data_IF_715039368502
#
_entry.id   IF_715039368502
#
_cell.length_a   1.000
_cell.length_b   1.000
_cell.length_c   1.000
_cell.angle_alpha   90.00
_cell.angle_beta   90.00
_cell.angle_gamma   90.00
#
_symmetry.space_group_name_H-M   'P 1'
#
loop_
_entity.id
_entity.type
_entity.pdbx_description
1 polymer ?
#
# COMPACT_ATOMS: atom_id res chain seq x y z
N UNK A 1 -16.43 1.85 2.21
CA UNK A 1 -16.89 0.39 2.89
C UNK A 1 -14.93 -0.23 2.09
N UNK A 2 -15.06 -0.34 0.94
CA UNK A 2 -13.96 -0.89 0.29
C UNK A 2 -12.45 -0.31 0.33
N UNK A 3 -12.70 0.91 0.45
CA UNK A 3 -11.19 1.30 0.80
C UNK A 3 -10.42 1.25 2.38
N UNK A 4 -11.68 1.50 3.31
CA UNK A 4 -11.18 1.18 4.39
C UNK A 4 -10.68 -0.73 4.69
N UNK A 5 -11.92 -1.31 4.00
CA UNK A 5 -11.16 -2.78 3.56
C UNK A 5 -9.86 -3.50 3.49
N UNK A 6 -9.59 -2.32 2.14
CA UNK A 6 -8.08 -2.79 1.31
C UNK A 6 -6.87 -2.16 2.20
N UNK A 7 -7.17 -0.44 3.57
CA UNK A 7 -6.36 -0.72 3.95
C UNK A 7 -6.13 -1.54 5.16
N UNK A 8 -7.19 -2.01 6.03
CA UNK A 8 -7.23 -2.84 6.55
C UNK A 8 -6.15 -4.09 6.46
N UNK A 9 -6.43 -4.21 5.48
CA UNK A 9 -5.79 -5.45 4.97
C UNK A 9 -4.23 -5.35 4.42
N UNK A 10 -4.45 -4.12 4.00
CA UNK A 10 -2.96 -3.77 3.70
C UNK A 10 -1.99 -3.52 5.27
N UNK A 11 -2.55 -3.21 5.88
CA UNK A 11 -1.91 -3.03 7.04
C UNK A 11 -1.18 -4.30 8.48
N UNK A 12 -2.67 -5.65 8.41
CA UNK A 12 -2.38 -6.97 8.51
C UNK A 12 -1.13 -7.47 7.75
N UNK A 13 -0.89 -7.42 6.22
CA UNK A 13 -0.07 -7.55 5.72
C UNK A 13 1.35 -7.25 5.54
N UNK A 14 1.45 -5.50 6.29
CA UNK A 14 2.75 -4.85 6.88
C UNK A 14 2.71 -5.90 8.20
N UNK A 15 2.03 -5.47 9.23
CA UNK A 15 2.26 -6.66 10.43
C UNK A 15 3.07 -7.50 9.95
N UNK A 16 2.43 -8.53 9.69
CA UNK A 16 2.74 -10.06 8.99
C UNK A 16 4.26 -10.15 8.40
N UNK A 17 4.75 -9.26 7.67
CA UNK A 17 5.69 -8.55 7.12
C UNK A 17 6.65 -8.53 8.44
N UNK A 18 6.52 -7.42 9.15
CA UNK A 18 7.56 -7.23 10.17
C UNK A 18 7.54 -8.37 11.22
N UNK A 19 6.73 -9.21 11.53
CA UNK A 19 6.57 -10.31 11.89
C UNK A 19 7.34 -11.65 11.51
N UNK A 20 7.54 -11.24 10.02
CA UNK A 20 8.39 -12.86 9.38
C UNK A 20 9.77 -12.10 9.42
N UNK A 21 10.08 -10.50 9.55
CA UNK A 21 11.40 -10.21 9.41
C UNK A 21 11.85 -10.24 11.12
N UNK A 22 10.97 -10.08 12.38
CA UNK A 22 11.79 -10.07 13.15
C UNK A 22 11.88 -11.74 13.49
N UNK A 23 11.21 -12.81 13.60
CA UNK A 23 11.36 -14.12 13.51
C UNK A 23 12.87 -14.76 12.80
N UNK A 24 12.76 -13.89 11.22
CA UNK A 24 13.90 -14.63 10.48
C UNK A 24 15.37 -13.44 11.10
N UNK A 25 15.00 -12.49 12.06
CA UNK A 25 16.01 -12.25 12.48
C UNK A 25 16.79 -12.43 13.70
N UNK A 26 15.64 -13.26 14.94
CA UNK A 26 16.22 -14.15 16.11
C UNK A 26 16.68 -15.29 15.45
N UNK A 27 16.38 -16.41 14.16
CA UNK A 27 16.98 -17.70 13.73
C UNK A 27 17.69 -16.96 13.36
N UNK A 28 18.26 -15.61 12.49
CA UNK A 28 19.69 -15.93 11.97
C UNK A 28 21.05 -15.46 13.25
N UNK A 29 19.82 -14.63 14.43
CA UNK A 29 20.94 -14.47 15.74
C UNK A 29 21.32 -16.34 16.35
N UNK A 30 20.25 -17.36 16.22
CA UNK A 30 20.70 -18.42 16.87
C UNK A 30 21.21 -19.32 15.75
N UNK A 31 21.68 -18.62 14.65
CA UNK A 31 21.74 -19.65 13.77
C UNK A 31 20.96 -20.73 12.86
N UNK A 32 19.76 -20.57 13.21
CA UNK A 32 18.66 -21.72 12.80
C UNK A 32 18.58 -21.28 11.36
N UNK A 33 18.12 -22.59 10.35
CA UNK A 33 17.69 -22.13 9.06
C UNK A 33 16.45 -20.92 9.15
N UNK A 34 16.00 -20.44 8.48
CA UNK A 34 14.98 -19.40 7.88
C UNK A 34 14.25 -19.80 7.88
N UNK A 35 12.93 -19.50 8.32
CA UNK A 35 11.25 -20.19 8.21
C UNK A 35 11.12 -18.97 6.47
N UNK A 36 10.93 -19.74 5.71
CA UNK A 36 9.97 -19.37 4.41
C UNK A 36 8.36 -19.22 4.40
N UNK A 37 8.12 -18.34 4.20
CA UNK A 37 6.58 -17.91 4.50
C UNK A 37 6.41 -17.69 2.69
N UNK A 38 6.07 -18.99 2.08
CA UNK A 38 5.37 -18.60 0.41
C UNK A 38 4.17 -18.03 0.57
N UNK A 39 3.09 -18.67 1.55
CA UNK A 39 2.12 -18.40 1.09
C UNK A 39 1.42 -16.74 1.57
N UNK A 40 2.84 -15.87 2.28
CA UNK A 40 2.57 -14.84 2.80
C UNK A 40 3.18 -14.19 1.38
N UNK A 41 4.30 -14.22 0.87
CA UNK A 41 4.79 -14.16 -0.81
C UNK A 41 3.73 -14.25 -1.65
N UNK A 42 2.94 -15.13 -1.69
CA UNK A 42 2.10 -15.75 -2.79
C UNK A 42 0.46 -14.53 -2.79
N UNK A 43 0.31 -14.06 -1.13
CA UNK A 43 -0.63 -13.27 -0.86
C UNK A 43 -0.27 -11.75 -0.89
N UNK A 44 1.33 -11.21 -1.22
CA UNK A 44 1.82 -10.26 -1.50
C UNK A 44 1.76 -9.43 -3.17
N UNK A 45 1.83 -11.18 -3.69
CA UNK A 45 1.61 -11.18 -5.12
C UNK A 45 0.50 -10.41 -5.56
N UNK A 46 -1.00 -10.98 -5.41
CA UNK A 46 -2.16 -11.34 -5.30
C UNK A 46 -2.76 -9.82 -4.95
N UNK A 47 -2.35 -9.16 -3.96
CA UNK A 47 -2.64 -8.03 -3.72
C UNK A 47 -2.28 -6.57 -4.27
N UNK A 48 -1.00 -6.87 -4.82
CA UNK A 48 -0.13 -5.39 -5.25
C UNK A 48 -0.63 -5.32 -6.58
N UNK A 49 -1.50 -5.38 -7.44
CA UNK A 49 -2.39 -5.17 -8.14
C UNK A 49 -3.48 -4.76 -7.77
N UNK A 50 -4.46 -4.48 -7.10
CA UNK A 50 -5.54 -4.15 -6.24
C UNK A 50 -5.16 -3.08 -5.35
N UNK A 51 -3.61 -3.18 -4.88
CA UNK A 51 -3.12 -2.13 -4.13
C UNK A 51 -3.03 -0.99 -5.41
N UNK A 52 -2.00 -1.23 -6.04
CA UNK A 52 -1.91 -0.32 -7.56
C UNK A 52 -3.10 0.74 -8.46
N UNK A 53 -4.19 -0.36 -8.28
CA UNK A 53 -5.16 0.17 -8.73
C UNK A 53 -6.02 1.02 -7.33
N UNK A 54 -5.98 0.66 -6.16
CA UNK A 54 -6.91 1.79 -5.15
C UNK A 54 -5.51 3.04 -5.40
N UNK A 55 -5.04 2.99 -4.92
CA UNK A 55 -3.61 4.40 -4.92
C UNK A 55 -3.92 4.87 -6.10
N UNK A 56 -4.68 4.61 -7.31
CA UNK A 56 -4.54 5.40 -8.71
C UNK A 56 -5.96 5.74 -8.50
N UNK A 57 -6.75 5.04 -8.28
CA UNK A 57 -8.23 5.57 -7.78
C UNK A 57 -8.33 6.59 -6.99
N UNK A 58 -7.63 6.78 -5.66
CA UNK A 58 -7.20 7.55 -4.64
C UNK A 58 -6.68 8.94 -4.79
N UNK A 59 -5.72 9.18 -5.91
CA UNK A 59 -4.75 10.00 -6.63
C UNK A 59 -5.99 10.68 -7.28
N UNK A 60 -6.66 9.71 -8.28
CA UNK A 60 -7.67 10.07 -8.91
C UNK A 60 -8.53 11.31 -8.36
N UNK A 61 -9.66 10.75 -7.59
CA UNK A 61 -10.53 11.58 -6.51
C UNK A 61 -9.94 12.41 -5.63
N UNK A 62 -9.03 12.56 -4.96
CA UNK A 62 -8.03 13.72 -4.72
C UNK A 62 -7.84 14.64 -5.97
N UNK A 63 -7.44 14.86 -7.18
CA UNK A 63 -7.81 15.52 -8.28
C UNK A 63 -8.56 15.77 -8.75
N UNK A 64 -9.58 15.29 -8.58
CA UNK A 64 -10.97 15.46 -9.49
C UNK A 64 -11.60 16.42 -8.11
N UNK A 65 -11.53 16.14 -6.99
CA UNK A 65 -11.93 16.80 -6.05
C UNK A 65 -11.53 18.45 -5.63
N UNK A 66 -10.08 18.43 -6.12
CA UNK A 66 -9.04 19.51 -6.21
C UNK A 66 -9.58 20.40 -7.41
N UNK A 67 -10.17 20.01 -8.38
CA UNK A 67 -10.80 20.41 -9.68
C UNK A 67 -12.07 21.66 -9.41
N UNK A 68 -12.93 20.13 -8.89
CA UNK A 68 -14.69 20.73 -8.22
C UNK A 68 -14.74 21.81 -7.63
N UNK A 69 -13.38 21.24 -6.46
CA UNK A 69 -13.96 22.43 -5.26
C UNK A 69 -12.57 23.12 -4.75
N UNK A 70 -11.34 23.22 -5.24
CA UNK A 70 -10.55 24.33 -6.03
C UNK A 70 -10.82 25.36 -5.76
N UNK A 71 -9.78 26.34 -4.60
CA UNK A 71 -10.17 28.26 -4.97
C UNK A 71 -9.45 28.33 -5.98
N UNK A 72 -10.36 29.27 -6.94
CA UNK A 72 -9.44 29.40 -8.24
C UNK A 72 -8.12 30.21 -8.22
N UNK A 73 -7.62 30.49 -7.11
CA UNK A 73 -6.38 31.18 -6.98
C UNK A 73 -5.28 29.69 -7.06
N UNK A 74 -5.82 28.80 -6.34
CA UNK A 74 -4.99 27.43 -6.06
C UNK A 74 -4.59 26.02 -7.46
N UNK A 75 -5.29 26.84 -8.18
CA UNK A 75 -5.91 25.85 -9.08
C UNK A 75 -4.65 25.81 -10.20
N UNK A 76 -3.94 25.92 -10.06
CA UNK A 76 -2.64 25.47 -12.03
C UNK A 76 -2.78 24.49 -12.39
N UNK A 77 -2.97 24.32 -13.36
CA UNK A 77 -3.98 23.10 -14.57
C UNK A 77 -2.27 22.63 -14.98
N UNK A 78 -1.33 23.38 -15.04
CA UNK A 78 0.31 23.05 -15.83
C UNK A 78 0.81 22.02 -14.30
N UNK A 79 0.76 22.21 -13.11
CA UNK A 79 1.14 21.14 -12.09
C UNK A 79 -0.04 20.17 -11.89
N UNK A 80 -1.02 19.79 -12.06
CA UNK A 80 -1.91 19.48 -11.89
C UNK A 80 -2.13 17.85 -13.28
N UNK A 81 -1.59 18.33 -14.41
CA UNK A 81 -1.82 17.36 -15.51
C UNK A 81 -0.18 16.61 -15.18
N UNK A 82 0.90 16.98 -14.31
CA UNK A 82 1.53 16.10 -13.97
C UNK A 82 1.61 14.49 -13.10
N UNK A 83 0.94 15.01 -12.62
CA UNK A 83 0.55 14.22 -11.09
C UNK A 83 -0.30 12.83 -10.87
#
# INVERSE_FOLDING_TARGET
QYVTDVRQLQKRIQESEEAVQFINKEEELFKWELTKYPELDKLKVNIEPYQKFFNLVLKWQRTEKRWMDGGFLDLNGESMEAD
#
